data_IF_082085230871
#
_entry.id   IF_082085230871
#
_cell.length_a   1.000
_cell.length_b   1.000
_cell.length_c   1.000
_cell.angle_alpha   90.00
_cell.angle_beta   90.00
_cell.angle_gamma   90.00
#
_symmetry.space_group_name_H-M   'P 1'
#
loop_
_entity.id
_entity.type
_entity.pdbx_description
1 polymer ?
#
# COMPACT_ATOMS: atom_id res chain seq x y z
N UNK A 1 -28.34 -11.22 -15.80
CA UNK A 1 -27.62 -10.51 -16.98
C UNK A 1 -26.31 -10.40 -17.08
N UNK A 2 -25.54 -10.90 -17.48
CA UNK A 2 -24.08 -10.83 -17.24
C UNK A 2 -24.03 -9.70 -18.32
N UNK A 3 -23.29 -7.93 -17.70
CA UNK A 3 -23.17 -7.27 -19.02
C UNK A 3 -21.85 -7.64 -19.34
N UNK A 4 -21.38 -7.64 -20.85
CA UNK A 4 -20.24 -7.78 -21.25
C UNK A 4 -19.36 -6.41 -21.14
N UNK A 5 -17.72 -5.94 -20.75
CA UNK A 5 -17.95 -4.84 -20.27
C UNK A 5 -16.64 -4.99 -21.23
N UNK A 6 -16.37 -3.50 -22.03
CA UNK A 6 -15.53 -3.76 -22.86
C UNK A 6 -14.06 -3.24 -21.99
N UNK A 7 -12.31 -3.54 -22.34
CA UNK A 7 -11.61 -3.66 -21.35
C UNK A 7 -11.59 -1.98 -20.97
N UNK A 8 -11.77 -0.92 -21.73
CA UNK A 8 -11.53 0.21 -21.25
C UNK A 8 -12.89 0.65 -19.75
N UNK A 9 -13.65 -0.13 -19.97
CA UNK A 9 -14.52 -0.01 -18.87
C UNK A 9 -13.85 -0.15 -17.63
N UNK A 10 -13.25 -1.24 -17.55
CA UNK A 10 -12.82 -1.79 -16.57
C UNK A 10 -11.42 -1.26 -16.02
N UNK A 11 -10.85 -0.11 -16.58
CA UNK A 11 -10.16 0.57 -16.10
C UNK A 11 -10.54 1.80 -15.96
N UNK A 12 -9.96 2.31 -14.00
CA UNK A 12 -10.32 3.77 -13.91
C UNK A 12 -9.30 4.17 -14.18
N UNK A 13 -9.22 5.67 -14.16
CA UNK A 13 -8.00 6.14 -15.32
C UNK A 13 -8.04 8.14 -14.29
N UNK A 14 -7.50 8.39 -13.58
CA UNK A 14 -7.78 10.20 -12.79
C UNK A 14 -6.07 11.06 -12.80
N UNK A 15 -6.17 11.79 -13.22
CA UNK A 15 -5.06 12.52 -12.98
C UNK A 15 -4.51 13.53 -12.16
N UNK A 16 -3.93 13.39 -11.22
CA UNK A 16 -3.48 14.14 -9.89
C UNK A 16 -2.54 15.37 -10.13
N UNK A 17 -2.45 16.22 -9.38
CA UNK A 17 -0.77 17.32 -9.79
C UNK A 17 -0.99 16.82 -8.08
N UNK A 18 0.89 16.68 -7.87
CA UNK A 18 1.43 16.89 -6.67
C UNK A 18 2.04 17.67 -5.65
N UNK A 19 0.88 17.95 -4.49
CA UNK A 19 0.62 19.24 -3.57
C UNK A 19 1.44 18.82 -3.01
N UNK A 20 1.83 20.04 -1.84
CA UNK A 20 3.13 20.41 -1.16
C UNK A 20 2.95 19.85 0.30
N UNK A 21 1.54 19.40 0.82
CA UNK A 21 1.10 18.21 1.79
C UNK A 21 1.56 16.83 1.51
N UNK A 22 1.78 16.97 -0.07
CA UNK A 22 1.88 15.12 -0.22
C UNK A 22 3.36 14.82 -0.17
N UNK A 23 4.40 15.86 -0.24
CA UNK A 23 5.60 15.53 -0.49
C UNK A 23 6.48 16.06 1.13
N UNK A 24 7.89 14.96 0.76
CA UNK A 24 8.67 15.06 2.01
C UNK A 24 9.74 16.48 1.92
N UNK A 25 10.79 16.75 2.73
CA UNK A 25 11.39 17.80 3.01
C UNK A 25 12.49 17.81 1.72
N UNK A 26 12.31 16.66 0.89
CA UNK A 26 13.39 16.34 -0.08
C UNK A 26 12.79 16.49 -1.70
N UNK A 27 11.48 17.36 -1.32
CA UNK A 27 10.17 17.28 -2.41
C UNK A 27 9.54 15.91 -2.83
N UNK A 28 10.34 14.95 -3.18
CA UNK A 28 9.80 13.60 -3.53
C UNK A 28 7.98 13.59 -2.96
N UNK A 29 7.04 13.06 -3.34
CA UNK A 29 6.04 11.97 -2.76
C UNK A 29 6.65 11.22 -1.99
N UNK A 30 5.87 11.31 -0.57
CA UNK A 30 6.09 10.55 0.57
C UNK A 30 5.21 9.01 0.24
N UNK A 31 6.38 8.10 0.44
CA UNK A 31 5.71 6.68 0.46
C UNK A 31 4.39 6.26 0.93
N UNK A 32 3.81 7.04 2.27
CA UNK A 32 2.46 6.69 2.30
C UNK A 32 1.17 7.80 1.86
N UNK A 33 1.79 8.89 1.08
CA UNK A 33 0.80 9.14 0.16
C UNK A 33 0.66 8.76 -1.35
N UNK A 34 1.95 7.80 -1.91
CA UNK A 34 1.60 6.95 -2.94
C UNK A 34 0.78 6.00 -2.92
N UNK A 35 0.73 5.31 -1.37
CA UNK A 35 -0.30 4.55 -1.43
C UNK A 35 -1.60 5.06 -1.07
N UNK A 36 -2.05 6.23 -0.42
CA UNK A 36 -3.23 6.87 -0.38
C UNK A 36 -3.84 6.97 -1.56
N UNK A 37 -3.32 7.62 -2.90
CA UNK A 37 -3.64 7.32 -4.29
C UNK A 37 -3.95 6.23 -4.76
N UNK A 38 -3.29 4.92 -4.52
CA UNK A 38 -3.42 3.77 -5.33
C UNK A 38 -5.07 3.08 -4.46
N UNK A 39 -5.19 3.44 -3.36
CA UNK A 39 -6.44 3.48 -2.66
C UNK A 39 -7.33 4.18 -2.65
N UNK A 40 -7.31 5.39 -3.41
CA UNK A 40 -8.00 6.55 -3.66
C UNK A 40 -8.77 5.94 -4.99
N UNK A 41 -7.81 5.11 -6.12
CA UNK A 41 -8.37 4.62 -7.27
C UNK A 41 -8.75 3.31 -6.82
N UNK A 42 -8.67 2.65 -6.23
CA UNK A 42 -9.38 1.25 -5.62
C UNK A 42 -10.65 1.60 -5.15
N UNK A 43 -11.29 2.52 -4.33
CA UNK A 43 -12.49 2.40 -3.93
C UNK A 43 -13.17 2.90 -4.90
N UNK A 44 -12.63 4.38 -5.57
CA UNK A 44 -13.69 5.18 -6.67
C UNK A 44 -13.67 3.61 -7.83
N UNK A 45 -12.78 2.79 -8.29
CA UNK A 45 -13.00 2.19 -9.64
C UNK A 45 -14.06 0.85 -8.78
N UNK A 46 -14.21 0.36 -7.68
CA UNK A 46 -14.89 -0.55 -7.09
C UNK A 46 -16.50 0.44 -6.71
N UNK A 47 -16.40 1.04 -6.33
CA UNK A 47 -17.66 2.37 -6.90
C UNK A 47 -18.11 2.18 -8.30
N UNK A 48 -17.30 2.74 -9.45
CA UNK A 48 -17.58 2.70 -10.51
C UNK A 48 -17.87 1.22 -11.17
N UNK A 49 -17.35 0.10 -10.81
CA UNK A 49 -18.11 -1.49 -10.75
C UNK A 49 -19.06 -1.45 -10.16
N UNK A 50 -19.86 -1.01 -9.89
CA UNK A 50 -21.19 -1.00 -8.97
C UNK A 50 -21.25 -1.54 -7.57
N UNK A 51 -19.72 -2.14 -7.45
CA UNK A 51 -19.68 -2.48 -5.78
C UNK A 51 -19.38 -1.35 -4.85
N UNK A 52 -20.95 -0.53 -4.61
CA UNK A 52 -20.67 0.57 -3.74
C UNK A 52 -20.76 0.35 -1.96
N UNK A 53 -20.53 1.36 -0.91
CA UNK A 53 -20.38 1.17 0.09
C UNK A 53 -21.87 0.41 0.70
N UNK A 54 -22.85 0.17 0.01
CA UNK A 54 -24.13 -0.37 0.27
C UNK A 54 -24.24 -2.00 0.12
N UNK A 55 -22.92 -2.19 -0.87
CA UNK A 55 -22.87 -3.67 -1.24
C UNK A 55 -21.56 -4.18 -0.26
N UNK A 56 -21.43 -3.49 0.97
CA UNK A 56 -20.29 -4.15 2.00
C UNK A 56 -20.16 -3.59 2.96
N UNK A 57 -19.85 -2.81 3.51
CA UNK A 57 -20.26 -1.86 4.74
C UNK A 57 -21.75 -1.72 5.26
N UNK A 58 -22.36 -1.48 4.80
CA UNK A 58 -23.98 -1.81 4.89
C UNK A 58 -24.25 -2.77 4.91
N UNK A 59 -23.69 -3.59 4.55
CA UNK A 59 -23.66 -4.98 5.32
C UNK A 59 -23.41 -5.88 6.18
N UNK A 60 -22.24 -5.34 6.81
CA UNK A 60 -21.33 -5.63 7.45
C UNK A 60 -20.04 -6.37 7.51
N UNK A 61 -19.46 -6.06 5.60
CA UNK A 61 -18.40 -6.58 4.90
C UNK A 61 -17.47 -5.49 4.71
N UNK A 62 -15.87 -5.64 5.28
CA UNK A 62 -14.73 -4.76 5.02
C UNK A 62 -14.00 -5.25 3.94
N UNK A 63 -13.85 -4.35 3.28
CA UNK A 63 -12.55 -4.52 2.39
C UNK A 63 -11.37 -4.16 3.23
N UNK A 64 -10.14 -5.62 2.95
CA UNK A 64 -8.85 -5.24 3.73
C UNK A 64 -7.98 -5.72 2.34
N UNK A 65 -6.60 -4.84 2.47
CA UNK A 65 -5.56 -5.55 1.70
C UNK A 65 -4.73 -6.33 2.91
N UNK A 66 -4.38 -6.92 2.17
CA UNK A 66 -3.60 -8.41 2.38
C UNK A 66 -2.36 -8.00 2.05
N UNK A 67 -1.77 -7.77 0.86
CA UNK A 67 -0.39 -7.50 0.11
C UNK A 67 -0.80 -6.40 -0.71
N UNK A 68 0.62 -5.65 -1.11
CA UNK A 68 0.97 -4.57 -1.52
C UNK A 68 2.42 -4.84 -2.52
N UNK A 69 2.45 -4.47 -4.01
CA UNK A 69 4.03 -4.27 -4.33
C UNK A 69 4.09 -3.24 -5.41
N UNK A 70 4.55 -2.39 -5.15
CA UNK A 70 4.73 -1.14 -5.72
C UNK A 70 6.38 -0.81 -6.41
N UNK A 71 6.70 -1.03 -7.75
CA UNK A 71 7.84 -1.13 -8.24
C UNK A 71 7.91 0.81 -9.09
N UNK A 72 9.52 1.09 -8.66
CA UNK A 72 9.55 2.32 -9.03
C UNK A 72 10.23 2.72 -9.64
N UNK A 73 10.37 3.05 -11.19
CA UNK A 73 11.56 3.42 -11.85
C UNK A 73 11.59 4.93 -11.38
N UNK A 74 10.39 5.80 -11.14
CA UNK A 74 10.62 7.53 -11.09
C UNK A 74 9.54 7.65 -9.80
N UNK A 75 9.95 8.23 -8.83
CA UNK A 75 9.48 8.61 -7.71
C UNK A 75 8.75 10.84 -8.55
N UNK A 76 7.30 10.48 -8.49
CA UNK A 76 6.82 12.16 -8.18
C UNK A 76 7.73 13.08 -7.65
N UNK A 77 7.99 14.50 -8.17
CA UNK A 77 8.07 15.55 -6.94
C UNK A 77 6.78 16.28 -7.09
N UNK A 78 7.36 17.42 -5.77
CA UNK A 78 6.11 18.29 -5.58
C UNK A 78 5.76 19.02 -7.30
N UNK A 79 4.64 19.30 -7.81
CA UNK A 79 3.79 20.15 -9.01
C UNK A 79 3.97 19.19 -10.31
N UNK A 80 4.45 18.12 -10.13
CA UNK A 80 4.75 17.20 -11.38
C UNK A 80 2.77 16.97 -10.84
N UNK A 81 2.27 16.87 -12.51
CA UNK A 81 0.88 15.97 -13.07
C UNK A 81 1.70 14.70 -13.51
N UNK A 82 0.84 13.62 -12.72
CA UNK A 82 1.16 12.44 -12.81
C UNK A 82 -0.60 11.91 -13.56
N UNK A 83 -0.77 10.76 -14.10
CA UNK A 83 -2.33 9.90 -14.25
C UNK A 83 -1.90 8.57 -14.02
N UNK A 84 -3.25 7.80 -12.70
CA UNK A 84 -3.06 7.01 -12.39
C UNK A 84 -3.97 5.90 -13.17
N UNK A 85 -3.40 4.71 -13.57
CA UNK A 85 -4.59 3.66 -14.14
C UNK A 85 -4.72 2.91 -13.51
N UNK A 86 -5.97 2.54 -12.90
CA UNK A 86 -6.18 0.99 -12.16
C UNK A 86 -6.82 0.25 -12.46
N UNK A 87 -6.90 -0.89 -12.46
CA UNK A 87 -7.76 -1.58 -13.05
C UNK A 87 -7.62 -2.62 -11.98
N UNK A 88 -9.22 -3.90 -12.39
CA UNK A 88 -9.14 -4.93 -11.19
C UNK A 88 -8.51 -6.37 -12.21
N UNK A 89 -8.08 -7.11 -11.88
CA UNK A 89 -7.77 -8.39 -12.54
C UNK A 89 -8.85 -9.64 -12.13
N UNK A 90 -9.38 -10.49 -12.53
CA UNK A 90 -10.22 -11.55 -12.70
C UNK A 90 -9.68 -12.08 -11.35
N UNK A 91 -10.82 -12.93 -10.29
CA UNK A 91 -11.19 -12.66 -8.92
C UNK A 91 -10.56 -14.59 -8.92
N UNK A 92 -9.69 -14.46 -7.78
CA UNK A 92 -8.98 -15.79 -7.33
C UNK A 92 -9.50 -16.03 -6.32
N UNK A 93 -10.54 -17.03 -6.29
CA UNK A 93 -10.82 -16.92 -4.98
C UNK A 93 -11.89 -16.26 -3.81
N UNK A 94 -11.14 -15.95 -3.03
CA UNK A 94 -11.79 -14.77 -2.18
C UNK A 94 -10.39 -13.03 -2.11
N UNK A 95 -9.90 -13.56 -3.30
CA UNK A 95 -8.64 -12.31 -3.73
C UNK A 95 -9.48 -11.88 -4.79
N UNK A 96 -9.29 -10.50 -4.39
CA UNK A 96 -9.43 -9.30 -5.62
C UNK A 96 -8.07 -8.63 -6.41
N UNK A 97 -7.34 -9.11 -7.42
CA UNK A 97 -5.84 -8.37 -7.58
C UNK A 97 -6.28 -7.02 -8.11
N UNK A 98 -5.57 -6.24 -8.02
CA UNK A 98 -5.50 -5.02 -8.28
C UNK A 98 -4.27 -4.69 -9.18
N UNK A 99 -4.60 -3.64 -10.31
CA UNK A 99 -2.67 -3.47 -10.62
C UNK A 99 -3.26 -2.12 -11.33
N UNK A 100 -1.64 -1.27 -11.37
CA UNK A 100 -1.89 0.16 -11.13
C UNK A 100 -0.56 0.47 -12.26
N UNK A 101 -0.81 1.70 -12.51
CA UNK A 101 0.61 2.17 -13.55
C UNK A 101 -0.19 3.68 -13.28
N UNK A 102 1.17 4.21 -12.98
CA UNK A 102 1.65 5.81 -12.83
C UNK A 102 2.74 6.12 -13.93
N UNK A 103 1.83 7.22 -14.61
CA UNK A 103 2.13 7.76 -15.98
C UNK A 103 2.21 9.66 -15.72
N UNK A 104 3.74 9.81 -16.07
CA UNK A 104 4.35 10.91 -16.25
C UNK A 104 4.51 11.18 -17.75
N UNK A 105 4.39 12.64 -18.00
CA UNK A 105 5.18 13.17 -18.90
C UNK A 105 4.60 11.88 -20.35
N UNK A 106 3.49 10.77 -20.73
CA UNK A 106 3.53 9.83 -21.12
C UNK A 106 4.32 8.33 -20.88
N UNK A 107 4.74 8.70 -20.22
CA UNK A 107 5.74 7.19 -19.58
C UNK A 107 4.91 6.54 -18.44
N UNK A 108 5.34 5.30 -18.15
CA UNK A 108 4.77 4.58 -17.26
C UNK A 108 5.69 4.89 -16.03
N UNK A 109 5.92 4.96 -14.99
CA UNK A 109 6.85 5.51 -14.20
C UNK A 109 7.08 4.59 -12.67
N UNK A 110 5.69 3.90 -12.69
CA UNK A 110 5.40 3.59 -11.51
C UNK A 110 4.58 2.15 -11.43
N UNK A 111 4.88 0.65 -11.37
CA UNK A 111 3.77 -0.09 -11.74
C UNK A 111 3.72 -0.45 -9.95
N UNK A 112 2.00 -0.81 -9.97
CA UNK A 112 1.63 -1.85 -8.46
C UNK A 112 0.96 -2.45 -8.69
N UNK A 113 0.78 -3.62 -7.56
CA UNK A 113 -0.27 -4.81 -7.49
C UNK A 113 -0.57 -4.75 -6.03
N UNK A 114 -1.58 -5.47 -5.43
CA UNK A 114 -2.60 -5.25 -4.40
C UNK A 114 -3.20 -6.26 -4.46
N UNK A 115 -3.48 -6.77 -3.29
CA UNK A 115 -4.37 -8.51 -3.07
C UNK A 115 -5.50 -7.84 -1.86
N UNK A 116 -6.70 -7.75 -2.71
CA UNK A 116 -7.72 -7.22 -1.70
C UNK A 116 -8.50 -8.50 -1.33
N UNK A 117 -9.80 -8.29 -0.58
CA UNK A 117 -10.08 -9.82 0.58
C UNK A 117 -11.26 -8.67 0.51
N UNK A 118 -12.07 -9.74 1.48
CA UNK A 118 -13.39 -9.06 2.40
C UNK A 118 -13.56 -9.84 3.28
N UNK A 119 -13.91 -9.64 4.45
CA UNK A 119 -14.18 -9.98 5.83
C UNK A 119 -15.46 -9.90 6.20
N UNK A 120 -15.85 -10.52 6.76
CA UNK A 120 -17.16 -9.99 7.87
C UNK A 120 -16.82 -9.06 9.06
N UNK A 121 -17.46 -7.99 8.88
CA UNK A 121 -17.20 -7.32 10.65
C UNK A 121 -16.91 -7.56 11.57
N UNK A 122 -17.71 -8.67 11.96
CA UNK A 122 -18.28 -9.03 13.68
C UNK A 122 -17.08 -10.09 13.79
N UNK A 123 -16.79 -11.39 12.58
CA UNK A 123 -16.20 -12.28 12.61
C UNK A 123 -14.67 -12.22 12.40
N UNK A 124 -14.52 -11.14 11.97
CA UNK A 124 -13.33 -11.00 11.52
C UNK A 124 -12.29 -12.05 10.33
N UNK A 125 -13.51 -12.82 9.87
CA UNK A 125 -13.11 -13.72 8.69
C UNK A 125 -13.09 -13.88 7.35
N UNK A 126 -12.11 -13.83 6.86
CA UNK A 126 -12.22 -14.06 4.97
C UNK A 126 -13.75 -14.48 4.82
N UNK A 127 -14.87 -14.26 3.51
CA UNK A 127 -15.88 -14.21 3.81
C UNK A 127 -15.64 -14.63 1.86
N UNK A 128 -16.36 -15.68 1.68
CA UNK A 128 -16.45 -16.20 -0.02
C UNK A 128 -17.34 -14.90 -0.37
N UNK A 129 -16.88 -14.36 -1.26
CA UNK A 129 -17.33 -12.72 -2.54
C UNK A 129 -18.63 -13.48 -2.82
N UNK A 130 -18.56 -14.85 -3.77
CA UNK A 130 -19.97 -15.26 -4.02
C UNK A 130 -21.38 -15.84 -3.22
N UNK A 131 -21.05 -16.05 -1.81
CA UNK A 131 -22.11 -16.19 -1.09
C UNK A 131 -22.79 -15.18 -0.27
N UNK A 132 -22.03 -14.42 -0.78
CA UNK A 132 -23.12 -12.67 -0.79
C UNK A 132 -23.32 -12.03 -2.00
N UNK A 133 -23.48 -12.47 -3.37
CA UNK A 133 -23.59 -11.84 -4.40
C UNK A 133 -22.45 -10.94 -4.93
N UNK A 134 -21.27 -11.11 -4.64
CA UNK A 134 -20.31 -9.75 -5.21
C UNK A 134 -19.58 -10.51 -5.72
N UNK A 135 -19.42 -9.67 -7.06
CA UNK A 135 -19.05 -9.99 -8.39
C UNK A 135 -18.46 -8.56 -8.94
N UNK A 136 -16.92 -9.05 -8.82
CA UNK A 136 -16.78 -7.81 -9.13
C UNK A 136 -15.90 -7.79 -11.03
N UNK A 137 -16.42 -7.17 -12.06
CA UNK A 137 -15.52 -7.57 -13.38
C UNK A 137 -14.10 -7.65 -13.28
N UNK A 138 -12.81 -8.67 -13.75
CA UNK A 138 -11.83 -8.52 -14.10
C UNK A 138 -11.76 -8.33 -15.63
N UNK A 139 -10.59 -7.51 -15.47
CA UNK A 139 -10.37 -7.08 -17.37
C UNK A 139 -9.09 -8.28 -17.04
N UNK A 140 -9.54 -8.91 -18.54
CA UNK A 140 -9.28 -10.50 -19.20
C UNK A 140 -7.60 -9.93 -19.64
N UNK A 141 -7.05 -11.07 -19.89
CA UNK A 141 -5.10 -10.87 -20.21
C UNK A 141 -4.65 -10.03 -19.08
N UNK A 142 -4.87 -9.55 -17.53
CA UNK A 142 -4.27 -8.73 -16.71
C UNK A 142 -3.30 -10.27 -16.36
N UNK A 143 -1.89 -9.69 -15.49
CA UNK A 143 -0.83 -10.16 -15.35
C UNK A 143 -1.50 -11.44 -14.36
N UNK A 144 -1.06 -12.72 -13.95
CA UNK A 144 -1.08 -13.06 -12.94
C UNK A 144 -0.45 -12.47 -11.70
N UNK A 145 -1.23 -12.87 -10.66
CA UNK A 145 -0.73 -12.28 -9.17
C UNK A 145 -0.07 -13.46 -8.61
N UNK A 146 1.11 -12.72 -8.38
CA UNK A 146 2.06 -14.17 -7.38
C UNK A 146 2.16 -13.24 -6.44
N UNK A 147 1.97 -12.69 -5.35
CA UNK A 147 2.14 -12.08 -4.03
C UNK A 147 2.50 -12.96 -2.81
N UNK A 148 3.26 -13.26 -2.66
CA UNK A 148 4.12 -14.25 -1.79
C UNK A 148 4.31 -13.43 -0.41
N UNK A 149 4.16 -14.37 0.73
CA UNK A 149 4.34 -13.41 1.99
C UNK A 149 5.87 -13.22 2.00
N UNK A 150 6.06 -11.73 2.26
CA UNK A 150 7.55 -11.48 3.20
C UNK A 150 7.86 -12.14 3.93
N UNK A 151 8.99 -13.08 3.76
CA UNK A 151 10.09 -13.85 4.85
C UNK A 151 11.21 -13.04 5.16
N UNK A 152 11.66 -12.58 6.33
CA UNK A 152 12.89 -11.78 6.77
C UNK A 152 14.33 -13.70 6.71
N UNK A 153 15.28 -13.07 5.68
CA UNK A 153 15.93 -13.70 5.54
C UNK A 153 17.09 -14.66 6.27
N UNK A 154 16.90 -15.80 7.13
CA UNK A 154 18.09 -16.09 8.45
C UNK A 154 19.66 -15.29 7.82
N UNK A 155 19.74 -15.11 6.59
CA UNK A 155 21.07 -14.50 6.42
C UNK A 155 20.90 -13.08 6.94
N UNK A 156 19.40 -12.48 7.36
CA UNK A 156 19.99 -11.16 7.88
C UNK A 156 20.10 -11.12 9.67
N UNK A 157 20.17 -12.48 10.45
CA UNK A 157 20.34 -12.31 11.62
C UNK A 157 19.26 -11.83 12.60
N UNK A 158 19.76 -11.01 13.36
CA UNK A 158 19.17 -10.13 14.65
C UNK A 158 18.47 -8.79 13.50
N UNK A 159 17.83 -8.12 14.11
CA UNK A 159 17.32 -6.77 13.80
C UNK A 159 18.59 -5.70 14.31
N UNK A 160 18.40 -4.87 13.11
CA UNK A 160 19.96 -3.51 12.91
C UNK A 160 19.43 -2.62 13.62
N UNK A 161 18.08 -2.10 13.76
CA UNK A 161 17.86 -0.81 14.55
C UNK A 161 16.06 -1.49 15.44
N UNK A 162 15.79 -1.47 16.42
CA UNK A 162 14.28 -1.26 17.15
C UNK A 162 14.12 -0.19 17.73
N UNK A 163 12.92 0.08 17.49
CA UNK A 163 11.86 1.09 17.45
C UNK A 163 11.01 1.09 18.46
N UNK A 164 10.58 1.53 19.72
CA UNK A 164 8.87 1.18 20.34
C UNK A 164 8.34 1.99 19.75
N UNK A 165 7.42 1.51 19.18
CA UNK A 165 6.39 2.84 18.62
C UNK A 165 5.09 2.44 19.29
N UNK A 166 4.14 3.65 19.38
CA UNK A 166 2.45 3.87 19.98
C UNK A 166 2.07 3.97 18.44
N UNK A 167 0.67 3.35 18.37
CA UNK A 167 -0.22 3.88 17.28
C UNK A 167 -0.79 4.87 17.91
N UNK A 168 -1.39 6.22 16.86
CA UNK A 168 -2.08 7.19 16.67
C UNK A 168 -3.38 6.97 16.55
N UNK A 169 -4.33 7.79 17.36
CA UNK A 169 -5.89 8.18 16.74
C UNK A 169 -5.91 8.51 15.28
N UNK A 170 -4.62 10.04 15.19
CA UNK A 170 -4.95 10.44 13.91
C UNK A 170 -4.16 9.51 12.65
N UNK A 171 -3.99 7.95 12.58
CA UNK A 171 -3.06 7.27 11.92
C UNK A 171 -4.59 6.00 11.47
N UNK A 172 -4.99 6.27 12.02
CA UNK A 172 -6.84 4.92 12.13
C UNK A 172 -7.61 5.93 10.65
N UNK A 173 -8.55 4.80 10.14
CA UNK A 173 -9.23 4.62 9.33
C UNK A 173 -10.70 4.55 10.06
N UNK A 174 -11.78 4.62 8.88
CA UNK A 174 -13.25 4.84 9.44
C UNK A 174 -13.51 3.45 10.05
N UNK A 175 -12.56 2.67 9.70
CA UNK A 175 -12.66 1.03 10.25
C UNK A 175 -12.66 0.85 12.02
N UNK A 176 -11.82 1.80 12.21
CA UNK A 176 -10.75 2.14 13.78
C UNK A 176 -9.29 1.08 13.75
N UNK A 177 -8.96 1.24 12.59
CA UNK A 177 -7.58 0.37 12.05
C UNK A 177 -6.58 1.19 11.37
N UNK A 178 -5.57 1.06 11.84
CA UNK A 178 -4.40 1.78 10.87
C UNK A 178 -4.40 1.79 9.51
N UNK A 179 -4.51 2.86 8.33
CA UNK A 179 -4.69 2.86 7.57
C UNK A 179 -3.71 2.68 6.68
N UNK A 180 -4.03 1.65 5.80
CA UNK A 180 -2.70 0.88 5.14
C UNK A 180 -1.77 1.53 4.55
N UNK A 181 -1.63 2.97 4.24
CA UNK A 181 -0.43 3.93 3.98
C UNK A 181 0.48 4.48 5.20
N UNK A 182 -0.55 4.85 6.48
CA UNK A 182 -0.13 5.21 7.60
C UNK A 182 1.49 4.07 8.07
N UNK A 183 1.37 2.88 7.67
CA UNK A 183 2.56 2.16 7.48
C UNK A 183 3.97 2.64 7.17
N UNK A 184 3.81 3.43 6.10
CA UNK A 184 5.21 4.33 5.73
C UNK A 184 5.37 5.09 6.28
N UNK A 185 4.44 6.29 7.13
CA UNK A 185 4.96 7.55 7.86
C UNK A 185 5.88 6.83 8.62
N UNK A 186 5.29 5.35 9.44
CA UNK A 186 6.47 5.02 10.44
C UNK A 186 7.98 4.08 10.13
N UNK A 187 7.55 4.06 8.63
CA UNK A 187 9.36 3.63 7.96
C UNK A 187 10.05 4.09 7.34
N UNK A 188 9.14 5.54 6.80
CA UNK A 188 9.67 6.97 6.30
C UNK A 188 10.93 7.56 7.39
N UNK A 189 9.84 7.44 8.88
CA UNK A 189 10.69 8.34 10.03
C UNK A 189 12.05 7.11 10.62
N UNK A 190 11.71 5.98 10.64
CA UNK A 190 12.84 5.08 10.26
C UNK A 190 13.75 5.07 9.58
N UNK A 191 14.06 4.92 8.69
CA UNK A 191 14.45 5.65 7.49
C UNK A 191 15.63 6.82 7.59
N UNK A 192 14.47 7.83 7.73
CA UNK A 192 15.66 8.99 7.93
C UNK A 192 16.34 9.04 9.02
N UNK A 193 15.76 8.74 10.64
CA UNK A 193 16.37 8.50 11.92
C UNK A 193 17.91 7.69 11.56
N UNK A 194 18.11 6.70 10.76
CA UNK A 194 18.80 5.67 10.12
C UNK A 194 20.34 6.51 9.40
N UNK A 195 19.63 7.25 8.44
CA UNK A 195 20.30 8.51 7.46
C UNK A 195 20.80 9.96 8.06
N UNK A 196 20.10 10.56 9.27
CA UNK A 196 20.21 11.71 9.23
C UNK A 196 20.96 12.18 10.24
N UNK A 197 21.58 10.67 10.85
CA UNK A 197 22.77 11.42 11.97
C UNK A 197 23.85 12.67 11.60
N UNK A 198 23.83 13.90 12.39
CA UNK A 198 24.62 14.82 11.97
C UNK A 198 24.39 16.06 10.90
N UNK A 199 23.08 15.37 10.21
CA UNK A 199 22.36 16.09 9.25
C UNK A 199 21.74 17.30 9.80
N UNK A 200 21.67 18.63 8.93
CA UNK A 200 20.57 20.06 9.23
C UNK A 200 19.71 19.72 8.51
N UNK A 201 18.31 20.60 8.89
CA UNK A 201 17.26 20.56 8.03
C UNK A 201 17.43 20.83 7.10
N UNK A 202 18.25 21.00 6.15
CA UNK A 202 18.32 21.35 4.72
C UNK A 202 18.16 20.52 3.56
N UNK A 203 17.27 20.97 3.11
CA UNK A 203 16.21 19.75 1.79
C UNK A 203 17.41 19.06 0.83
N UNK A 204 18.20 20.00 0.38
CA UNK A 204 19.40 19.66 -0.58
C UNK A 204 20.15 18.80 -0.02
N UNK A 205 20.80 18.41 1.72
CA UNK A 205 21.29 17.68 2.01
C UNK A 205 20.66 16.31 2.55
N UNK A 206 18.90 16.53 2.88
CA UNK A 206 18.45 15.64 3.42
C UNK A 206 18.10 14.97 1.55
N UNK A 207 18.18 15.22 0.37
CA UNK A 207 17.88 14.54 -0.46
C UNK A 207 18.74 13.87 -1.27
N UNK A 208 20.14 14.52 -0.67
CA UNK A 208 21.14 13.97 -1.21
C UNK A 208 21.54 12.43 -0.53
N UNK A 209 20.98 12.04 0.88
CA UNK A 209 21.17 11.06 1.47
C UNK A 209 19.80 10.20 2.17
N UNK A 210 18.69 10.59 1.23
CA UNK A 210 17.69 9.63 1.56
C UNK A 210 17.55 8.78 0.81
N UNK A 211 17.44 7.40 1.00
CA UNK A 211 17.56 6.66 0.03
C UNK A 211 16.51 6.48 -1.25
N UNK A 212 16.15 6.32 -2.45
CA UNK A 212 15.44 6.00 -3.56
C UNK A 212 15.07 4.74 -3.47
N UNK A 213 14.10 4.01 -3.09
CA UNK A 213 13.30 2.84 -3.03
C UNK A 213 13.54 2.56 -4.75
N UNK A 214 13.36 1.56 -5.39
CA UNK A 214 13.08 0.71 -6.33
C UNK A 214 12.10 0.16 -6.42
N UNK A 215 11.76 -0.83 -5.85
CA UNK A 215 10.44 -1.50 -4.82
C UNK A 215 10.65 -1.52 -3.32
N UNK A 216 8.84 -1.46 -3.35
CA UNK A 216 8.19 -1.60 -1.86
C UNK A 216 7.39 -2.55 -1.77
N UNK A 217 7.19 -3.44 -1.17
CA UNK A 217 6.84 -4.26 -0.74
C UNK A 217 6.09 -4.73 0.91
N UNK A 218 4.62 -4.68 1.24
CA UNK A 218 4.52 -4.65 2.04
C UNK A 218 3.19 -6.10 2.52
N UNK A 219 3.38 -6.71 3.70
CA UNK A 219 2.12 -7.64 3.99
C UNK A 219 1.20 -7.39 4.96
N UNK A 220 0.56 -6.76 5.10
CA UNK A 220 -0.33 -6.53 6.26
C UNK A 220 -0.83 -7.92 7.00
N UNK A 221 -0.65 -8.02 8.22
CA UNK A 221 -0.74 -9.56 8.81
C UNK A 221 -1.66 -9.78 9.94
N UNK A 222 -1.63 -8.19 10.53
CA UNK A 222 -3.03 -8.06 12.18
C UNK A 222 -3.29 -7.02 11.51
N UNK A 223 -4.41 -6.50 12.27
CA UNK A 223 -5.21 -4.99 12.12
C UNK A 223 -4.24 -4.75 13.56
N UNK A 224 -4.30 -3.18 13.51
CA UNK A 224 -3.25 -2.45 14.42
C UNK A 224 -4.15 -0.93 14.93
N UNK A 225 -4.99 -1.11 16.09
CA UNK A 225 -5.35 -0.08 16.58
C UNK A 225 -5.10 0.37 17.64
N UNK A 226 -5.64 1.94 17.38
CA UNK A 226 -4.88 2.93 18.55
C UNK A 226 -4.54 2.41 19.49
N UNK A 227 -3.73 2.74 20.09
CA UNK A 227 -2.56 2.95 20.87
C UNK A 227 -2.29 1.50 21.34
N UNK A 228 -2.14 0.75 20.91
CA UNK A 228 -1.05 -0.72 20.05
C UNK A 228 0.53 -0.13 20.38
N UNK A 229 1.01 -0.80 21.43
CA UNK A 229 2.69 -1.04 21.12
C UNK A 229 2.94 -1.94 20.47
N UNK A 230 4.26 -1.55 19.88
CA UNK A 230 5.29 -2.78 19.05
C UNK A 230 6.41 -2.20 18.86
N UNK A 231 7.22 -2.94 18.81
CA UNK A 231 9.02 -2.75 18.33
C UNK A 231 8.36 -2.61 16.65
N UNK A 232 8.90 -1.92 15.91
CA UNK A 232 9.47 -1.79 15.23
C UNK A 232 11.28 -2.14 14.46
N UNK A 233 11.09 -3.08 13.96
CA UNK A 233 12.35 -4.42 13.74
C UNK A 233 13.20 -3.88 12.86
N UNK A 234 14.49 -3.27 11.71
CA UNK A 234 14.84 -3.38 11.10
C UNK A 234 15.69 -4.54 11.02
N UNK A 235 15.40 -5.08 9.73
CA UNK A 235 17.06 -5.88 8.49
C UNK A 235 17.54 -5.67 8.01
N UNK A 236 18.55 -5.69 7.66
CA UNK A 236 19.05 -6.09 6.14
C UNK A 236 19.85 -6.96 5.64
N UNK A 237 19.46 -7.35 4.61
CA UNK A 237 20.28 -8.97 3.81
C UNK A 237 20.13 -8.52 2.38
N UNK A 238 21.28 -8.76 1.24
CA UNK A 238 21.12 -9.15 0.10
C UNK A 238 21.30 -7.60 -0.75
N UNK A 239 21.52 -6.21 0.02
CA UNK A 239 20.66 -4.86 -0.72
C UNK A 239 19.28 -4.63 -0.41
N UNK A 240 18.78 -5.36 0.31
CA UNK A 240 17.21 -5.27 0.42
C UNK A 240 17.32 -5.14 2.39
N UNK A 241 16.57 -4.13 2.54
CA UNK A 241 15.96 -3.97 3.83
C UNK A 241 14.78 -4.29 4.31
N UNK A 242 14.24 -4.92 5.40
CA UNK A 242 13.24 -5.33 5.94
C UNK A 242 12.38 -4.77 7.35
N UNK A 243 11.68 -4.63 7.39
CA UNK A 243 10.80 -4.19 8.73
C UNK A 243 9.30 -5.18 8.94
N UNK A 244 9.58 -5.22 9.97
CA UNK A 244 8.98 -6.06 10.93
C UNK A 244 8.06 -5.21 12.33
N UNK A 245 6.55 -4.85 12.03
CA UNK A 245 6.08 -4.57 13.47
C UNK A 245 5.27 -5.76 14.10
N UNK A 246 6.13 -5.92 15.16
CA UNK A 246 5.56 -7.10 16.25
C UNK A 246 5.37 -6.58 17.68
N UNK A 247 4.78 -6.89 18.44
CA UNK A 247 3.71 -6.58 19.89
C UNK A 247 3.72 -7.87 20.56
N UNK A 248 2.51 -8.42 20.71
CA UNK A 248 2.23 -9.71 21.29
C UNK A 248 2.03 -10.93 20.09
N UNK A 249 1.77 -10.06 18.46
CA UNK A 249 2.34 -11.09 17.33
C UNK A 249 2.49 -9.96 16.57
N UNK A 250 2.86 -10.25 15.09
CA UNK A 250 3.72 -9.95 14.22
C UNK A 250 2.12 -9.17 13.43
N UNK A 251 2.47 -7.95 13.11
CA UNK A 251 1.50 -6.86 12.47
C UNK A 251 1.44 -6.55 11.09
N UNK A 252 2.64 -6.47 11.20
CA UNK A 252 3.11 -6.55 9.11
C UNK A 252 4.68 -6.98 9.03
N UNK A 253 4.99 -6.98 8.13
CA UNK A 253 5.98 -7.02 6.56
C UNK A 253 6.38 -6.01 5.75
N UNK A 254 7.20 -5.38 5.94
CA UNK A 254 7.86 -4.52 4.35
C UNK A 254 9.01 -4.79 4.14
N UNK A 255 9.16 -5.47 3.04
CA UNK A 255 10.84 -5.12 2.18
C UNK A 255 10.43 -3.83 1.28
N UNK A 256 11.58 -3.10 1.67
CA UNK A 256 12.33 -2.25 0.41
C UNK A 256 13.57 -2.53 -0.19
N UNK A 257 13.81 -2.21 -1.69
CA UNK A 257 14.71 -2.36 -2.24
C UNK A 257 15.21 -1.12 -2.90
N UNK A 258 16.74 -0.71 -2.89
CA UNK A 258 16.93 0.61 -3.16
C UNK A 258 17.73 0.12 -4.16
#
# INVERSE_FOLDING_TARGET
MYREYRPEELTYVKTFVIRSEQVDMTRRLRMSELFRLLEDISIAHTEALGCTRRETLDRGLLWIITRQLVEIDEMPVYDDEITIRGWQGEMMHVFFPRFYEIIKEGKVIIRAQALWSLIDEDTREIIMPEDYGIELPGRPGSDDMFLTAIVIPEAAGGPVSCTEIVTRFSQMDINGHMNNASYFDMIDDAVWNDVSSGLTTDSAEAAAVMPKPKALYINYINELPAGTRLSLNEYKSGGDVYFEGAGDKPYFRVKITY
#
